data_IF_633939771915
#
_entry.id   IF_633939771915
#
_cell.length_a   1.000
_cell.length_b   1.000
_cell.length_c   1.000
_cell.angle_alpha   90.00
_cell.angle_beta   90.00
_cell.angle_gamma   90.00
#
_symmetry.space_group_name_H-M   'P 1'
#
loop_
_entity.id
_entity.type
_entity.pdbx_description
1 polymer ?
#
# COMPACT_ATOMS: atom_id res chain seq x y z
N UNK A 1 -8.54 12.88 14.80
CA UNK A 1 -9.44 12.08 15.52
C UNK A 1 -8.64 10.86 15.54
N UNK A 2 -8.57 10.92 17.09
CA UNK A 2 -7.87 9.89 17.98
C UNK A 2 -8.04 8.19 16.97
N UNK A 3 -7.34 7.53 16.21
CA UNK A 3 -7.57 6.20 15.97
C UNK A 3 -6.74 5.21 16.91
N UNK A 4 -7.22 5.45 17.75
CA UNK A 4 -6.09 4.59 18.62
C UNK A 4 -6.06 3.00 18.82
N UNK A 5 -5.29 2.43 18.93
CA UNK A 5 -5.22 1.03 18.47
C UNK A 5 -6.18 -0.30 19.14
N UNK A 6 -7.09 0.35 19.61
CA UNK A 6 -8.53 0.36 19.55
C UNK A 6 -9.39 -0.74 18.16
N UNK A 7 -8.71 -0.70 17.49
CA UNK A 7 -9.92 -0.82 16.31
C UNK A 7 -9.17 -1.98 15.59
N UNK A 8 -8.11 -2.17 15.72
CA UNK A 8 -7.68 -3.85 15.60
C UNK A 8 -7.88 -5.03 17.06
N UNK A 9 -8.51 -4.36 17.77
CA UNK A 9 -9.03 -5.07 18.85
C UNK A 9 -10.42 -6.38 18.37
N UNK A 10 -9.81 -7.07 17.39
CA UNK A 10 -10.49 -8.68 17.55
C UNK A 10 -10.33 -9.15 18.62
N UNK A 11 -11.44 -9.30 19.34
CA UNK A 11 -11.71 -10.02 20.68
C UNK A 11 -10.93 -11.13 20.55
N UNK A 12 -11.51 -12.28 19.73
CA UNK A 12 -11.29 -13.60 19.38
C UNK A 12 -9.41 -13.64 19.02
N UNK A 13 -9.07 -12.87 18.74
CA UNK A 13 -7.55 -12.66 18.49
C UNK A 13 -6.46 -12.60 19.52
N UNK A 14 -6.87 -11.98 20.77
CA UNK A 14 -6.68 -11.28 22.03
C UNK A 14 -7.01 -12.59 22.95
N UNK A 15 -8.43 -12.84 23.13
CA UNK A 15 -9.01 -13.62 24.12
C UNK A 15 -8.61 -15.36 23.72
N UNK A 16 -8.50 -15.72 22.56
CA UNK A 16 -7.69 -17.13 22.02
C UNK A 16 -6.31 -17.90 22.65
N UNK A 17 -6.30 -18.96 23.80
CA UNK A 17 -5.35 -19.25 24.18
C UNK A 17 -4.35 -19.67 23.14
N UNK A 18 -5.05 -20.10 21.59
CA UNK A 18 -4.29 -20.83 21.11
C UNK A 18 -3.20 -19.88 20.54
N UNK A 19 -3.38 -18.96 20.41
CA UNK A 19 -1.97 -17.81 20.07
C UNK A 19 -1.57 -16.91 21.08
N UNK A 20 -1.65 -17.01 22.48
CA UNK A 20 -0.88 -16.56 23.44
C UNK A 20 0.70 -16.73 23.36
N UNK A 21 0.89 -17.88 23.15
CA UNK A 21 2.33 -18.00 23.01
C UNK A 21 2.75 -18.11 21.58
N UNK A 22 3.93 -17.73 21.60
CA UNK A 22 4.52 -18.04 20.15
C UNK A 22 4.55 -19.35 19.36
N UNK A 23 4.75 -20.53 20.28
CA UNK A 23 4.73 -22.04 19.34
C UNK A 23 3.40 -22.13 18.84
N UNK A 24 1.97 -21.93 20.22
CA UNK A 24 0.75 -21.98 20.32
C UNK A 24 0.58 -20.89 18.12
N UNK A 25 1.13 -19.74 18.07
CA UNK A 25 0.87 -18.89 17.05
C UNK A 25 1.56 -19.89 15.68
N UNK A 26 2.80 -20.38 16.10
CA UNK A 26 2.98 -21.16 15.06
C UNK A 26 2.43 -22.18 14.12
N UNK A 27 1.87 -23.20 15.55
CA UNK A 27 1.10 -24.32 15.19
C UNK A 27 -0.08 -24.14 14.54
N UNK A 28 -0.97 -22.81 15.04
CA UNK A 28 -1.70 -22.50 14.52
C UNK A 28 -1.67 -21.45 13.37
N UNK A 29 -0.92 -21.26 12.43
CA UNK A 29 -0.10 -20.43 11.59
C UNK A 29 -1.12 -19.85 10.75
N UNK A 30 -1.72 -20.76 9.89
CA UNK A 30 -2.92 -20.46 9.10
C UNK A 30 -4.42 -19.63 9.57
N UNK A 31 -4.38 -20.36 10.57
CA UNK A 31 -6.26 -19.96 11.39
C UNK A 31 -5.58 -18.16 11.32
N UNK A 32 -4.39 -17.94 12.37
CA UNK A 32 -4.12 -16.98 13.01
C UNK A 32 -3.69 -15.18 11.30
N UNK A 33 -3.03 -16.35 10.30
CA UNK A 33 -2.97 -15.46 9.55
C UNK A 33 -4.09 -15.14 8.62
N UNK A 34 -5.07 -15.96 8.65
CA UNK A 34 -6.75 -15.76 8.35
C UNK A 34 -7.42 -14.82 8.27
N UNK A 35 -7.34 -15.06 10.02
CA UNK A 35 -8.54 -13.93 10.79
C UNK A 35 -7.09 -12.68 10.60
N UNK A 36 -6.43 -12.70 10.90
CA UNK A 36 -5.62 -11.17 10.43
C UNK A 36 -5.75 -10.75 8.95
N UNK A 37 -5.65 -11.49 8.24
CA UNK A 37 -6.05 -11.16 6.49
C UNK A 37 -7.83 -11.00 6.63
N UNK A 38 -8.58 -11.15 7.18
CA UNK A 38 -10.05 -10.81 6.96
C UNK A 38 -10.38 -9.57 7.91
N UNK A 39 -9.93 -9.48 8.76
CA UNK A 39 -9.37 -8.13 9.46
C UNK A 39 -9.20 -6.93 8.91
N UNK A 40 -7.87 -7.11 8.69
CA UNK A 40 -7.25 -6.24 7.68
C UNK A 40 -7.61 -5.95 6.47
N UNK A 41 -8.73 -6.75 5.85
CA UNK A 41 -9.17 -6.04 4.11
C UNK A 41 -9.70 -4.90 4.31
N UNK A 42 -10.55 -4.59 5.32
CA UNK A 42 -11.18 -3.02 5.40
C UNK A 42 -10.43 -1.96 5.62
N UNK A 43 -9.16 -2.09 5.62
CA UNK A 43 -8.40 -0.94 5.81
C UNK A 43 -7.36 -0.78 4.43
N UNK A 44 -7.37 0.80 3.98
CA UNK A 44 -6.39 0.95 3.40
C UNK A 44 -4.51 0.45 3.63
N UNK A 45 -4.45 -0.45 3.24
CA UNK A 45 -3.36 -0.58 3.43
C UNK A 45 -2.19 0.15 3.81
N UNK A 46 -1.81 1.49 3.46
CA UNK A 46 -0.80 3.13 4.04
C UNK A 46 -1.00 3.10 5.22
N UNK A 47 -2.58 3.32 5.20
CA UNK A 47 -3.27 3.76 6.62
C UNK A 47 -2.99 2.91 7.58
N UNK A 48 -3.27 1.53 7.77
CA UNK A 48 -2.95 0.29 8.61
C UNK A 48 -1.50 0.62 8.58
N UNK A 49 -0.61 0.16 8.32
CA UNK A 49 0.95 0.80 7.95
C UNK A 49 1.17 1.33 9.20
N UNK A 50 0.43 2.76 8.72
CA UNK A 50 1.00 3.96 9.77
C UNK A 50 0.58 3.76 11.28
N UNK A 51 -0.92 3.10 11.38
CA UNK A 51 -1.51 2.64 12.50
C UNK A 51 -0.75 1.77 13.38
N UNK A 52 -0.27 0.34 12.69
CA UNK A 52 0.67 -0.40 12.66
C UNK A 52 2.35 0.00 13.21
N UNK A 53 2.63 1.16 13.06
CA UNK A 53 4.02 1.99 12.39
C UNK A 53 3.83 2.69 14.18
N UNK A 54 3.20 3.64 14.11
CA UNK A 54 2.53 4.72 15.50
C UNK A 54 2.76 3.79 16.91
N UNK A 55 2.12 2.43 16.67
CA UNK A 55 2.31 1.29 17.70
C UNK A 55 2.87 0.27 18.00
N UNK A 56 4.53 0.89 17.69
CA UNK A 56 5.62 -0.12 17.21
C UNK A 56 5.75 -1.14 17.03
N UNK A 57 4.53 -1.84 16.13
CA UNK A 57 4.69 -2.63 15.05
C UNK A 57 4.97 -2.53 13.78
N UNK A 58 6.13 -3.23 13.49
CA UNK A 58 6.75 -2.96 12.43
C UNK A 58 6.14 -3.31 10.69
N UNK A 59 5.78 -3.14 10.34
CA UNK A 59 4.90 -2.88 9.19
C UNK A 59 5.14 -2.54 7.77
N UNK A 60 4.84 -2.52 6.56
CA UNK A 60 4.72 -2.57 5.40
C UNK A 60 3.80 -2.40 4.24
N UNK A 61 3.62 -1.63 3.49
CA UNK A 61 2.54 -1.46 2.32
C UNK A 61 3.29 -1.60 1.27
N UNK A 62 2.66 -2.86 0.87
CA UNK A 62 3.01 -3.32 -0.62
C UNK A 62 2.14 -2.46 -1.76
N UNK A 63 3.82 -1.40 -2.49
CA UNK A 63 2.99 -0.31 -3.47
C UNK A 63 3.48 -1.03 -4.88
N UNK A 64 2.56 -0.25 -5.52
CA UNK A 64 2.49 -0.60 -7.19
C UNK A 64 3.28 0.63 -7.65
N UNK A 65 3.84 0.12 -8.86
CA UNK A 65 4.93 1.08 -9.07
C UNK A 65 4.55 2.51 -9.71
N UNK A 66 3.18 3.01 -9.47
CA UNK A 66 2.74 4.58 -9.31
C UNK A 66 2.61 4.92 -8.13
N UNK A 67 2.66 4.88 -7.19
CA UNK A 67 2.35 4.68 -5.56
C UNK A 67 3.60 4.56 -5.14
N UNK A 68 4.54 4.05 -5.40
CA UNK A 68 5.76 4.02 -5.59
C UNK A 68 6.94 4.88 -6.03
N UNK A 69 6.52 5.52 -7.25
CA UNK A 69 6.68 6.93 -7.97
C UNK A 69 6.66 7.92 -7.34
N UNK A 70 5.97 8.03 -6.00
CA UNK A 70 5.11 9.07 -5.49
C UNK A 70 5.26 8.71 -4.01
N UNK A 71 6.09 8.42 -3.57
CA UNK A 71 6.28 7.77 -2.27
C UNK A 71 7.20 8.56 -1.35
N UNK A 72 6.84 9.25 -0.28
CA UNK A 72 7.00 10.31 0.54
C UNK A 72 8.69 9.92 1.06
N UNK A 73 8.83 8.29 1.60
CA UNK A 73 10.08 8.52 1.63
C UNK A 73 11.36 8.12 0.84
N UNK A 74 10.78 8.43 -0.52
CA UNK A 74 11.43 7.85 -1.77
C UNK A 74 11.75 9.41 -1.98
N UNK A 75 10.53 10.38 -2.36
CA UNK A 75 10.94 11.62 -2.60
C UNK A 75 11.59 12.38 -1.98
N UNK A 76 11.92 12.41 -0.44
CA UNK A 76 12.08 12.85 0.65
C UNK A 76 14.00 12.32 0.24
N UNK A 77 14.54 11.67 -0.38
CA UNK A 77 15.66 11.47 -0.43
C UNK A 77 16.31 11.75 -2.14
N UNK A 78 15.14 11.93 -3.35
CA UNK A 78 15.67 12.49 -4.20
C UNK A 78 15.79 10.90 -5.01
N UNK A 79 14.98 10.01 -4.62
CA UNK A 79 15.65 8.63 -4.82
C UNK A 79 15.25 8.87 -6.48
N UNK A 80 13.94 9.10 -7.16
CA UNK A 80 13.84 9.38 -8.84
C UNK A 80 14.15 10.16 -9.18
N UNK A 81 15.13 10.64 -10.22
CA UNK A 81 15.46 11.30 -10.80
C UNK A 81 14.22 11.82 -12.56
N UNK A 82 14.11 12.75 -12.72
CA UNK A 82 13.38 13.54 -13.54
C UNK A 82 14.01 13.60 -14.80
N UNK A 83 14.65 12.51 -15.65
CA UNK A 83 15.26 12.69 -17.20
C UNK A 83 14.54 13.06 -18.22
N UNK A 84 14.66 14.16 -18.56
CA UNK A 84 13.99 14.41 -19.93
C UNK A 84 13.85 13.41 -21.30
N UNK A 85 12.99 13.24 -21.75
CA UNK A 85 12.67 12.27 -22.93
C UNK A 85 13.86 12.79 -24.02
N UNK A 86 14.98 11.69 -24.52
CA UNK A 86 16.05 11.75 -25.64
C UNK A 86 15.27 11.93 -27.09
N UNK A 87 15.37 12.65 -27.69
CA UNK A 87 14.61 13.50 -29.12
C UNK A 87 14.53 11.89 -29.90
N UNK A 88 15.46 11.24 -30.27
CA UNK A 88 15.44 9.70 -30.53
C UNK A 88 15.24 8.66 -30.58
N UNK A 89 14.71 8.53 -29.11
CA UNK A 89 13.64 7.26 -28.54
C UNK A 89 12.44 7.57 -28.79
N UNK A 90 11.83 8.69 -29.54
CA UNK A 90 10.38 8.78 -29.09
C UNK A 90 9.35 8.47 -28.34
N UNK A 91 8.93 9.68 -27.59
CA UNK A 91 7.97 9.56 -26.58
C UNK A 91 7.01 8.00 -27.26
N UNK A 92 6.99 7.12 -26.66
CA UNK A 92 5.91 5.98 -27.03
C UNK A 92 4.62 6.65 -27.32
N UNK A 93 4.08 7.07 -28.05
CA UNK A 93 2.44 7.43 -28.02
C UNK A 93 1.80 6.35 -28.09
N UNK A 94 1.82 5.70 -26.57
CA UNK A 94 0.55 5.00 -26.64
C UNK A 94 -0.74 5.69 -27.15
N UNK A 95 -1.21 4.33 -27.88
CA UNK A 95 -2.79 5.24 -28.34
C UNK A 95 -3.76 5.10 -26.88
N UNK A 96 -3.57 6.12 -26.11
CA UNK A 96 -4.55 5.72 -25.06
C UNK A 96 -6.23 6.73 -26.37
N UNK A 97 -7.28 5.51 -26.25
CA UNK A 97 -8.42 6.13 -26.71
C UNK A 97 -8.86 7.38 -26.42
N UNK A 98 -9.29 7.08 -27.59
CA UNK A 98 -9.80 9.51 -27.99
C UNK A 98 -10.56 9.87 -26.80
N UNK A 99 -9.64 10.77 -26.08
CA UNK A 99 -10.88 11.42 -24.73
C UNK A 99 -11.63 12.24 -25.89
N UNK A 100 -12.61 12.40 -25.97
CA UNK A 100 -13.53 13.02 -26.55
C UNK A 100 -13.80 14.38 -26.71
N UNK A 101 -12.74 14.99 -25.63
CA UNK A 101 -12.73 16.36 -25.07
C UNK A 101 -11.81 17.21 -25.95
N UNK A 102 -10.74 16.53 -26.44
CA UNK A 102 -9.74 17.50 -26.82
C UNK A 102 -9.28 17.41 -28.74
N UNK A 103 -10.92 18.11 -29.03
CA UNK A 103 -10.68 18.25 -30.80
C UNK A 103 -9.98 20.04 -30.64
N UNK A 104 -8.63 20.31 -30.45
CA UNK A 104 -8.21 21.05 -30.99
C UNK A 104 -7.29 20.48 -32.35
N UNK A 105 -7.42 21.03 -33.69
CA UNK A 105 -7.17 20.47 -34.62
C UNK A 105 -5.66 20.68 -35.18
N UNK A 106 -4.84 19.96 -35.35
CA UNK A 106 -3.46 20.26 -36.10
C UNK A 106 -3.71 20.85 -37.60
N UNK A 107 -2.77 21.74 -38.01
CA UNK A 107 -2.78 22.36 -39.71
C UNK A 107 -2.50 21.77 -40.43
N UNK A 108 -2.94 21.43 -41.40
CA UNK A 108 -3.24 20.75 -42.92
C UNK A 108 -1.61 21.47 -43.35
#
# INVERSE_FOLDING_TARGET
MDFSLHELNNVELKSDMRFSTNEGRMKHKQEIDGLISQETLRWDNQELMKILQTAGVPAGAVLDGQKLLFNEHLKSRDFYEMVPHHPTTGCLHYPMQEDPGNSQQLPK
#
